data_IF_662210340291
#
_entry.id   IF_662210340291
#
_cell.length_a   1.000
_cell.length_b   1.000
_cell.length_c   1.000
_cell.angle_alpha   90.00
_cell.angle_beta   90.00
_cell.angle_gamma   90.00
#
_symmetry.space_group_name_H-M   'P 1'
#
loop_
_entity.id
_entity.type
_entity.pdbx_description
1 polymer ?
#
# COMPACT_ATOMS: atom_id res chain seq x y z
N UNK A 1 -38.11 27.01 64.43
CA UNK A 1 -38.09 25.52 63.80
C UNK A 1 -36.89 25.53 63.00
N UNK A 2 -35.84 24.68 63.40
CA UNK A 2 -34.75 24.68 62.27
C UNK A 2 -34.38 23.50 61.65
N UNK A 3 -34.42 23.05 60.51
CA UNK A 3 -34.03 22.51 59.35
C UNK A 3 -33.42 22.56 58.20
N UNK A 4 -32.03 22.06 58.22
CA UNK A 4 -30.91 22.27 57.21
C UNK A 4 -31.78 21.14 55.85
N UNK A 5 -31.55 21.22 54.66
CA UNK A 5 -30.80 20.10 53.46
C UNK A 5 -30.35 20.31 52.28
N UNK A 6 -29.19 20.60 51.78
CA UNK A 6 -27.86 19.93 51.09
C UNK A 6 -28.71 20.27 49.57
N UNK A 7 -27.88 20.74 48.84
CA UNK A 7 -26.90 20.43 48.02
C UNK A 7 -25.32 21.32 47.83
N UNK A 8 -24.68 20.71 48.63
CA UNK A 8 -23.56 20.84 47.61
C UNK A 8 -23.46 19.82 46.75
N UNK A 9 -22.63 20.42 46.01
CA UNK A 9 -21.84 19.67 44.93
C UNK A 9 -21.25 21.06 43.53
N UNK A 10 -20.57 21.82 43.82
CA UNK A 10 -20.08 22.60 43.19
C UNK A 10 -19.38 21.29 41.61
N UNK A 11 -20.12 21.96 40.37
CA UNK A 11 -19.37 21.06 39.78
C UNK A 11 -17.87 21.19 38.86
N UNK A 12 -17.52 20.27 39.41
CA UNK A 12 -16.09 20.26 39.21
C UNK A 12 -15.71 19.40 37.95
N UNK A 13 -15.18 20.38 37.02
CA UNK A 13 -14.20 20.19 36.31
C UNK A 13 -14.10 18.72 35.88
N UNK A 14 -14.95 18.29 35.03
CA UNK A 14 -15.00 17.38 33.74
C UNK A 14 -14.26 18.19 32.36
N UNK A 15 -13.24 18.15 32.37
CA UNK A 15 -11.74 18.33 31.28
C UNK A 15 -12.61 16.95 30.43
N UNK A 16 -12.97 17.70 28.73
CA UNK A 16 -13.08 16.43 28.17
C UNK A 16 -11.40 16.11 27.80
N UNK A 17 -11.10 15.01 27.90
CA UNK A 17 -10.23 14.56 27.74
C UNK A 17 -9.41 14.76 25.94
N UNK A 18 -8.97 15.96 25.47
CA UNK A 18 -8.59 16.02 24.31
C UNK A 18 -7.45 15.36 24.04
N UNK A 19 -8.08 14.09 23.87
CA UNK A 19 -7.60 12.88 23.11
C UNK A 19 -6.55 13.33 21.41
N UNK A 20 -5.31 13.83 21.79
CA UNK A 20 -4.09 14.60 21.06
C UNK A 20 -3.77 12.84 20.44
N UNK A 21 -5.09 12.42 19.66
CA UNK A 21 -4.43 11.13 18.71
C UNK A 21 -5.22 11.44 17.30
N UNK A 22 -4.66 12.64 16.72
CA UNK A 22 -4.42 12.67 15.33
C UNK A 22 -3.86 11.50 14.30
N UNK A 23 -5.30 10.94 14.30
CA UNK A 23 -5.88 9.55 13.39
C UNK A 23 -5.67 10.97 11.89
N UNK A 24 -4.75 10.76 11.22
CA UNK A 24 -5.15 11.87 9.92
C UNK A 24 -6.52 10.68 9.60
N UNK A 25 -7.63 11.12 9.63
CA UNK A 25 -8.81 10.47 8.30
C UNK A 25 -8.13 10.56 7.15
N UNK A 26 -7.44 10.15 6.62
CA UNK A 26 -7.00 9.63 5.12
C UNK A 26 -8.34 9.63 4.67
N UNK A 27 -8.64 10.64 4.06
CA UNK A 27 -10.15 10.87 3.03
C UNK A 27 -9.93 9.39 2.23
N UNK A 28 -11.01 8.83 1.77
CA UNK A 28 -10.81 7.97 0.56
C UNK A 28 -10.07 8.57 -1.00
N UNK A 29 -10.16 9.99 -1.10
CA UNK A 29 -9.15 10.53 -2.16
C UNK A 29 -7.89 10.31 -1.90
N UNK A 30 -7.50 10.89 -0.76
CA UNK A 30 -5.97 10.78 -0.33
C UNK A 30 -5.83 9.15 0.12
N UNK A 31 -6.22 8.23 -0.09
CA UNK A 31 -5.75 6.99 -0.15
C UNK A 31 -6.04 6.24 -1.36
N UNK A 32 -6.69 6.67 -2.51
CA UNK A 32 -7.08 6.15 -3.80
C UNK A 32 -5.67 6.93 -4.70
N UNK A 33 -4.98 8.26 -4.27
CA UNK A 33 -4.01 8.65 -4.81
C UNK A 33 -2.66 8.29 -3.99
N UNK A 34 -2.02 7.89 -2.69
CA UNK A 34 -0.64 7.05 -2.50
C UNK A 34 -1.57 5.89 -3.08
N UNK A 35 -2.50 4.90 -2.82
CA UNK A 35 -2.68 3.57 -4.13
C UNK A 35 -2.19 3.59 -4.85
N UNK A 36 -2.54 4.71 -5.99
CA UNK A 36 -2.04 4.66 -7.63
C UNK A 36 -0.55 5.22 -7.65
N UNK A 37 0.01 6.02 -6.72
CA UNK A 37 1.91 6.03 -6.85
C UNK A 37 1.89 5.12 -6.27
N UNK A 38 1.91 4.43 -5.30
CA UNK A 38 2.20 2.80 -5.11
C UNK A 38 2.34 1.86 -6.20
N UNK A 39 0.98 1.55 -7.05
CA UNK A 39 0.81 0.53 -8.21
C UNK A 39 1.83 1.45 -9.34
N UNK A 40 2.25 2.78 -9.76
CA UNK A 40 2.78 2.98 -10.41
C UNK A 40 4.09 2.63 -10.59
N UNK A 41 4.56 2.53 -8.72
CA UNK A 41 6.12 2.23 -8.70
C UNK A 41 6.05 0.96 -8.91
N UNK A 42 5.36 -0.01 -8.27
CA UNK A 42 5.25 -1.26 -8.30
C UNK A 42 5.28 -1.92 -9.59
N UNK A 43 4.93 -1.06 -10.89
CA UNK A 43 4.81 -1.30 -12.42
C UNK A 43 6.27 -1.36 -13.11
N UNK A 44 6.78 -0.19 -12.62
CA UNK A 44 8.08 0.48 -12.83
C UNK A 44 8.95 -0.58 -12.41
N UNK A 45 8.72 -1.27 -11.01
CA UNK A 45 9.69 -1.86 -10.26
C UNK A 45 9.87 -3.34 -11.24
N UNK A 46 8.71 -3.68 -11.16
CA UNK A 46 8.41 -4.82 -12.31
C UNK A 46 9.23 -4.86 -13.74
N UNK A 47 9.08 -3.72 -14.28
CA UNK A 47 9.81 -3.39 -15.79
C UNK A 47 11.52 -3.09 -15.38
N UNK A 48 11.87 -2.66 -14.62
CA UNK A 48 12.95 -2.58 -14.31
C UNK A 48 13.70 -4.14 -13.71
N UNK A 49 13.10 -5.28 -13.06
CA UNK A 49 12.99 -6.61 -12.79
C UNK A 49 13.32 -7.21 -14.03
N UNK A 50 12.36 -7.09 -15.34
CA UNK A 50 12.37 -7.74 -16.57
C UNK A 50 13.67 -7.22 -17.78
N UNK A 51 13.88 -5.73 -17.42
CA UNK A 51 15.13 -5.27 -18.11
C UNK A 51 16.29 -5.69 -17.56
N UNK A 52 16.55 -5.96 -16.19
CA UNK A 52 17.51 -6.61 -15.52
C UNK A 52 18.18 -8.19 -16.14
N UNK A 53 16.82 -9.14 -15.83
CA UNK A 53 17.27 -10.17 -16.44
C UNK A 53 17.22 -10.32 -17.66
N UNK A 54 17.24 -9.57 -18.58
CA UNK A 54 17.69 -9.09 -20.26
C UNK A 54 18.59 -9.24 -20.64
N UNK A 55 19.57 -7.44 -19.90
CA UNK A 55 20.73 -7.45 -19.78
C UNK A 55 21.48 -8.53 -19.48
N UNK A 56 21.51 -9.46 -18.17
CA UNK A 56 22.11 -10.28 -17.65
C UNK A 56 22.16 -11.66 -18.83
N UNK A 57 21.01 -12.03 -19.16
CA UNK A 57 20.98 -12.93 -20.38
C UNK A 57 21.57 -12.66 -21.66
N UNK A 58 21.60 -11.18 -22.05
CA UNK A 58 22.52 -11.32 -22.79
C UNK A 58 24.36 -10.87 -23.06
N UNK A 59 24.22 -10.29 -21.44
CA UNK A 59 26.05 -10.69 -21.26
C UNK A 59 26.64 -11.93 -21.30
N UNK A 60 25.30 -12.87 -20.95
CA UNK A 60 25.68 -14.28 -20.69
C UNK A 60 25.82 -14.70 -22.65
N UNK A 61 24.81 -14.27 -23.67
CA UNK A 61 25.06 -14.52 -24.78
C UNK A 61 26.17 -14.16 -25.53
N UNK A 62 26.79 -13.29 -24.94
CA UNK A 62 27.76 -12.49 -25.51
C UNK A 62 29.22 -12.83 -24.92
N UNK A 63 29.27 -14.44 -23.75
CA UNK A 63 30.11 -14.40 -23.37
C UNK A 63 30.94 -14.34 -22.06
N UNK A 64 30.13 -12.93 -21.62
CA UNK A 64 30.90 -11.41 -20.39
C UNK A 64 30.86 -12.27 -19.16
N UNK A 65 31.49 -12.07 -18.68
CA UNK A 65 32.35 -13.12 -17.84
C UNK A 65 30.68 -12.62 -16.51
N UNK A 66 29.72 -13.51 -16.46
CA UNK A 66 28.05 -13.52 -15.51
C UNK A 66 27.97 -15.30 -15.38
N UNK A 67 27.70 -15.17 -14.14
CA UNK A 67 27.12 -16.01 -14.08
C UNK A 67 25.96 -16.99 -14.52
N UNK A 68 25.84 -17.94 -15.17
CA UNK A 68 25.24 -18.81 -15.72
C UNK A 68 23.61 -18.98 -14.57
N UNK A 69 24.60 -19.49 -13.00
CA UNK A 69 23.32 -19.64 -12.13
C UNK A 69 22.77 -18.36 -11.54
N UNK A 70 23.13 -17.01 -11.89
CA UNK A 70 22.62 -15.76 -11.19
C UNK A 70 21.91 -15.22 -12.64
N UNK A 71 22.15 -15.37 -14.01
CA UNK A 71 21.00 -15.17 -15.14
C UNK A 71 20.03 -16.24 -14.81
N UNK A 72 19.70 -17.46 -14.53
CA UNK A 72 18.63 -18.16 -14.09
C UNK A 72 17.99 -17.55 -13.31
N UNK A 73 18.24 -17.20 -11.98
CA UNK A 73 17.99 -17.05 -10.73
C UNK A 73 17.07 -15.79 -11.29
N UNK A 74 17.66 -15.06 -11.93
CA UNK A 74 17.17 -13.07 -12.26
C UNK A 74 15.98 -13.88 -13.18
N UNK A 75 16.15 -14.88 -14.00
CA UNK A 75 15.05 -14.75 -15.44
C UNK A 75 13.92 -15.34 -14.42
N UNK A 76 14.01 -16.42 -13.34
CA UNK A 76 12.60 -16.96 -12.61
C UNK A 76 12.24 -15.87 -11.44
N UNK A 77 12.94 -15.11 -11.08
CA UNK A 77 12.47 -14.29 -10.40
C UNK A 77 11.33 -12.96 -10.90
N UNK A 78 12.23 -12.79 -12.31
CA UNK A 78 11.66 -11.77 -13.27
C UNK A 78 10.06 -12.23 -14.06
N UNK A 79 10.13 -13.50 -13.43
CA UNK A 79 9.02 -14.21 -14.48
C UNK A 79 7.92 -14.68 -13.43
N UNK A 80 8.43 -14.72 -11.79
CA UNK A 80 7.32 -14.97 -11.04
C UNK A 80 7.21 -13.70 -10.86
N UNK A 81 7.90 -12.36 -10.68
CA UNK A 81 7.56 -11.39 -10.58
C UNK A 81 6.28 -10.55 -11.18
N UNK A 82 6.02 -10.75 -12.59
CA UNK A 82 5.35 -10.89 -13.68
C UNK A 82 3.97 -11.23 -13.43
N UNK A 83 4.11 -12.68 -12.73
CA UNK A 83 3.15 -13.29 -12.48
C UNK A 83 1.92 -12.78 -11.60
N UNK A 84 2.62 -11.86 -10.24
CA UNK A 84 2.19 -11.73 -9.22
C UNK A 84 2.02 -10.59 -9.58
N UNK A 85 2.59 -9.50 -10.41
CA UNK A 85 1.87 -8.24 -11.20
C UNK A 85 0.43 -8.77 -12.02
N UNK A 86 0.54 -9.39 -12.34
CA UNK A 86 -0.73 -10.03 -13.00
C UNK A 86 -2.33 -9.66 -12.20
N UNK A 87 -1.74 -10.67 -11.24
CA UNK A 87 -2.99 -10.80 -10.34
C UNK A 87 -3.29 -9.78 -9.67
N UNK A 88 -2.09 -8.88 -9.10
CA UNK A 88 -2.68 -7.64 -8.48
C UNK A 88 -3.27 -6.81 -9.17
N UNK A 89 -3.05 -6.27 -10.75
CA UNK A 89 -3.29 -5.69 -12.03
C UNK A 89 -5.13 -6.09 -11.78
N UNK A 90 -5.10 -7.42 -11.78
CA UNK A 90 -6.79 -8.46 -12.27
C UNK A 90 -7.60 -7.83 -10.91
N UNK A 91 -7.17 -7.99 -9.23
CA UNK A 91 -7.44 -7.15 -8.47
C UNK A 91 -7.77 -6.02 -8.30
N UNK A 92 -6.75 -4.71 -8.60
CA UNK A 92 -7.43 -3.77 -8.71
C UNK A 92 -8.25 -3.44 -9.57
N UNK A 93 -8.41 -3.85 -10.60
CA UNK A 93 -9.18 -3.45 -11.74
C UNK A 93 -11.01 -4.46 -11.51
N UNK A 94 -10.82 -5.27 -10.74
CA UNK A 94 -11.94 -5.83 -9.91
C UNK A 94 -12.44 -4.73 -8.98
N UNK A 95 -11.69 -4.08 -7.92
CA UNK A 95 -11.74 -3.24 -7.18
C UNK A 95 -12.11 -2.04 -7.64
N UNK A 96 -11.58 -1.56 -8.42
CA UNK A 96 -12.35 -0.54 -9.15
C UNK A 96 -13.81 -0.10 -9.51
N UNK A 97 -14.12 -1.96 -10.18
CA UNK A 97 -15.37 -2.25 -10.65
C UNK A 97 -16.16 -1.99 -9.63
N UNK A 98 -15.91 -2.74 -8.56
CA UNK A 98 -16.66 -2.73 -7.33
C UNK A 98 -17.45 -1.35 -6.71
N UNK A 99 -16.26 -0.25 -6.73
CA UNK A 99 -16.41 0.66 -6.20
C UNK A 99 -17.53 1.52 -6.69
N UNK A 100 -17.59 0.93 -8.35
CA UNK A 100 -18.44 1.49 -9.26
C UNK A 100 -19.36 1.12 -9.03
N UNK A 101 -20.02 -0.44 -8.76
CA UNK A 101 -21.29 -1.24 -8.23
C UNK A 101 -21.87 -0.76 -7.51
N UNK A 102 -21.01 0.13 -6.22
CA UNK A 102 -21.27 0.52 -4.64
C UNK A 102 -22.38 1.89 -4.78
N UNK A 103 -22.29 2.56 -5.80
CA UNK A 103 -22.80 3.69 -6.04
C UNK A 103 -24.73 3.94 -6.85
N UNK A 104 -25.01 2.25 -6.87
CA UNK A 104 -26.71 2.39 -6.81
C UNK A 104 -27.64 1.97 -6.28
#
# INVERSE_FOLDING_TARGET
MSIQNINSVATGFLRPLEQKNSQQVTTPYQSQVKFSDFLKKSISDVNQSQIQSDILTEKLAKGENVDLHEVMITAQKASITLQAAIEVRNKVVESYQEIMRMQV
#
